data_IF_532042874288
#
_entry.id   IF_532042874288
#
_cell.length_a   1.000
_cell.length_b   1.000
_cell.length_c   1.000
_cell.angle_alpha   90.00
_cell.angle_beta   90.00
_cell.angle_gamma   90.00
#
_symmetry.space_group_name_H-M   'P 1'
#
loop_
_entity.id
_entity.type
_entity.pdbx_description
1 polymer ?
#
# COMPACT_ATOMS: atom_id res chain seq x y z
N UNK A 1 1.46 15.69 -16.24
CA UNK A 1 1.54 13.87 -16.52
C UNK A 1 0.48 13.37 -14.97
N UNK A 2 0.27 14.29 -13.83
CA UNK A 2 -0.65 13.93 -12.64
C UNK A 2 -1.74 14.36 -12.93
N UNK A 3 -2.42 15.21 -13.69
CA UNK A 3 -4.48 15.44 -14.25
C UNK A 3 -4.50 14.24 -15.68
N UNK A 4 -3.26 13.98 -16.20
CA UNK A 4 -3.96 12.80 -17.25
C UNK A 4 -3.93 11.50 -16.38
N UNK A 5 -3.54 11.11 -15.64
CA UNK A 5 -3.67 10.01 -14.91
C UNK A 5 -4.49 9.77 -14.02
N UNK A 6 -5.18 10.87 -13.69
CA UNK A 6 -6.14 11.48 -12.96
C UNK A 6 -7.63 11.39 -13.49
N UNK A 7 -7.28 11.58 -15.03
CA UNK A 7 -8.67 11.88 -16.17
C UNK A 7 -8.77 10.15 -16.79
N UNK A 8 -7.71 9.37 -16.98
CA UNK A 8 -7.63 8.44 -16.90
C UNK A 8 -8.22 7.37 -16.10
N UNK A 9 -7.73 7.35 -14.92
CA UNK A 9 -8.63 6.49 -13.95
C UNK A 9 -10.36 7.26 -13.81
N UNK A 10 -10.53 8.66 -14.04
CA UNK A 10 -11.85 8.99 -13.68
C UNK A 10 -12.51 7.97 -15.11
N UNK A 11 -12.09 8.44 -16.03
CA UNK A 11 -12.71 7.40 -17.43
C UNK A 11 -12.96 5.88 -17.42
N UNK A 12 -11.99 5.15 -16.69
CA UNK A 12 -11.85 3.34 -16.43
C UNK A 12 -12.39 3.06 -15.06
N UNK A 13 -12.74 3.70 -13.97
CA UNK A 13 -13.28 3.80 -12.86
C UNK A 13 -14.91 3.20 -13.14
N UNK A 14 -15.28 2.05 -12.87
CA UNK A 14 -16.57 1.54 -12.09
C UNK A 14 -17.06 0.22 -11.56
N UNK A 15 -17.41 -0.41 -11.03
CA UNK A 15 -18.03 -1.73 -10.26
C UNK A 15 -16.76 -2.53 -10.84
N UNK A 16 -16.67 -2.88 -12.08
CA UNK A 16 -15.85 -4.34 -13.18
C UNK A 16 -14.69 -3.94 -12.78
N UNK A 17 -14.24 -2.45 -12.52
CA UNK A 17 -12.60 -2.11 -12.54
C UNK A 17 -12.38 -2.13 -10.96
N UNK A 18 -13.31 -1.77 -10.05
CA UNK A 18 -13.08 -1.99 -8.52
C UNK A 18 -13.24 -3.45 -8.96
N UNK A 19 -13.65 -4.62 -8.69
CA UNK A 19 -13.66 -5.95 -9.01
C UNK A 19 -12.55 -6.54 -9.64
N UNK A 20 -11.78 -6.12 -10.47
CA UNK A 20 -10.71 -6.78 -11.14
C UNK A 20 -9.49 -6.19 -10.17
N UNK A 21 -9.73 -5.02 -9.89
CA UNK A 21 -8.50 -4.57 -8.76
C UNK A 21 -8.62 -5.50 -7.21
N UNK A 22 -9.75 -6.20 -6.57
CA UNK A 22 -9.69 -6.65 -5.39
C UNK A 22 -9.23 -8.08 -6.21
N UNK A 23 -9.77 -8.83 -6.73
CA UNK A 23 -9.35 -9.88 -7.45
C UNK A 23 -7.81 -9.66 -7.78
N UNK A 24 -7.09 -9.20 -8.17
CA UNK A 24 -5.92 -8.97 -8.33
C UNK A 24 -5.32 -8.64 -6.90
N UNK A 25 -5.95 -8.08 -5.96
CA UNK A 25 -5.03 -7.94 -4.86
C UNK A 25 -5.20 -8.65 -3.87
N UNK A 26 -6.19 -9.43 -3.53
CA UNK A 26 -6.16 -10.84 -2.79
C UNK A 26 -5.51 -11.47 -2.79
N UNK A 27 -4.75 -12.25 -3.69
CA UNK A 27 -3.64 -13.41 -3.68
C UNK A 27 -2.56 -13.19 -3.13
N UNK A 28 -1.95 -11.77 -2.85
CA UNK A 28 -0.92 -11.15 -2.59
C UNK A 28 -0.32 -11.59 -0.73
N UNK A 29 -1.44 -10.61 -0.21
CA UNK A 29 -1.63 -11.02 1.44
C UNK A 29 -2.42 -12.59 1.24
N UNK A 30 -3.56 -13.15 1.03
CA UNK A 30 -4.12 -14.37 1.06
C UNK A 30 -2.93 -15.73 1.13
N UNK A 31 -1.98 -15.34 0.03
CA UNK A 31 -1.15 -16.51 -0.21
C UNK A 31 -0.15 -16.07 -0.25
N UNK A 32 0.71 -14.93 -1.23
CA UNK A 32 2.02 -14.69 -1.35
C UNK A 32 2.57 -14.57 -0.60
N UNK A 33 2.27 -13.06 0.15
CA UNK A 33 2.95 -12.65 1.44
C UNK A 33 3.24 -13.88 2.66
N UNK A 34 1.98 -14.33 2.85
CA UNK A 34 2.18 -15.82 3.81
C UNK A 34 3.04 -16.55 3.62
N UNK A 35 2.98 -17.37 2.53
CA UNK A 35 4.15 -18.05 2.12
C UNK A 35 5.63 -17.89 2.14
N UNK A 36 6.04 -16.44 1.60
CA UNK A 36 7.26 -16.01 1.91
C UNK A 36 7.00 -15.55 3.19
N UNK A 37 6.49 -15.09 4.10
CA UNK A 37 6.99 -14.89 5.04
C UNK A 37 7.45 -16.08 6.08
N UNK A 38 6.07 -17.69 6.07
CA UNK A 38 6.54 -18.70 6.51
C UNK A 38 7.97 -19.43 6.41
N UNK A 39 7.90 -18.74 5.27
CA UNK A 39 9.66 -19.40 4.48
C UNK A 39 10.49 -18.62 4.90
N UNK A 40 10.70 -17.41 4.70
CA UNK A 40 11.79 -16.59 5.92
C UNK A 40 12.27 -16.67 7.15
N UNK A 41 10.85 -17.02 8.04
CA UNK A 41 10.84 -17.85 9.69
C UNK A 41 11.96 -19.24 9.91
N UNK A 42 10.81 -19.94 8.46
CA UNK A 42 11.84 -21.08 8.74
C UNK A 42 13.06 -21.63 8.70
N UNK A 43 13.68 -20.48 7.65
CA UNK A 43 15.08 -20.36 7.28
C UNK A 43 15.97 -19.42 8.36
N UNK A 44 14.91 -18.97 9.09
CA UNK A 44 15.95 -18.03 10.72
C UNK A 44 15.84 -18.86 11.68
N UNK A 45 14.81 -19.81 11.62
CA UNK A 45 14.50 -20.75 12.92
C UNK A 45 13.68 -19.85 14.05
N UNK A 46 13.03 -18.86 13.83
CA UNK A 46 12.19 -18.06 14.23
C UNK A 46 11.14 -16.78 14.09
N UNK A 47 10.32 -16.63 14.67
CA UNK A 47 9.63 -15.53 13.73
C UNK A 47 9.99 -14.14 13.71
N UNK A 48 10.39 -13.46 12.70
CA UNK A 48 11.06 -12.37 12.62
C UNK A 48 10.03 -11.33 11.88
N UNK A 49 9.54 -11.70 11.17
CA UNK A 49 8.21 -11.09 10.14
C UNK A 49 8.95 -10.00 9.10
N UNK A 50 8.53 -9.28 8.33
CA UNK A 50 9.57 -8.95 7.48
C UNK A 50 9.46 -7.31 7.35
N UNK A 51 10.45 -6.55 7.15
CA UNK A 51 10.79 -5.28 7.74
C UNK A 51 9.55 -3.80 7.04
N UNK A 52 9.03 -4.15 5.84
CA UNK A 52 8.00 -3.14 5.26
C UNK A 52 7.02 -2.84 5.81
N UNK A 53 6.47 -3.89 7.02
CA UNK A 53 5.75 -4.15 7.84
C UNK A 53 5.85 -3.46 9.26
N UNK A 54 7.07 -3.32 9.62
CA UNK A 54 7.52 -2.21 11.01
C UNK A 54 6.45 -1.08 11.06
N UNK A 55 5.89 -1.19 12.10
CA UNK A 55 4.85 0.38 12.72
C UNK A 55 5.83 0.79 13.87
N UNK A 56 6.20 2.01 13.55
CA UNK A 56 7.16 2.60 14.74
C UNK A 56 8.99 2.45 14.87
N UNK A 57 9.95 3.25 14.90
CA UNK A 57 11.03 3.88 14.11
C UNK A 57 11.94 3.03 15.00
N UNK A 58 12.70 2.63 14.08
CA UNK A 58 14.30 2.23 14.84
C UNK A 58 15.29 1.80 14.05
N UNK A 59 16.12 2.21 13.14
CA UNK A 59 17.03 1.94 12.62
C UNK A 59 18.02 0.57 12.97
N UNK A 60 18.68 0.87 13.83
CA UNK A 60 18.85 -0.17 14.59
C UNK A 60 18.15 -1.68 15.14
N UNK A 61 16.91 -1.67 14.80
CA UNK A 61 16.02 -2.64 14.58
C UNK A 61 16.27 -3.52 13.59
N UNK A 62 16.25 -2.30 12.38
CA UNK A 62 16.30 -2.81 11.08
C UNK A 62 17.77 -3.92 10.87
N UNK A 63 18.80 -3.53 11.82
CA UNK A 63 19.64 -4.11 11.35
C UNK A 63 19.85 -5.26 12.50
N UNK A 64 19.33 -5.66 13.58
CA UNK A 64 18.92 -6.54 14.06
C UNK A 64 18.21 -7.63 13.19
N UNK A 65 17.16 -7.05 12.91
CA UNK A 65 16.40 -7.88 11.70
C UNK A 65 17.21 -8.66 10.36
N UNK A 66 17.83 -7.81 10.20
CA UNK A 66 18.78 -8.49 9.39
C UNK A 66 19.94 -9.84 9.25
N UNK A 67 20.37 -9.48 10.54
CA UNK A 67 21.07 -10.36 11.33
C UNK A 67 20.12 -11.68 11.85
N UNK A 68 19.32 -11.28 12.38
CA UNK A 68 17.95 -12.63 12.70
C UNK A 68 17.81 -13.22 11.40
N UNK A 69 16.88 -12.88 10.05
CA UNK A 69 17.34 -13.93 9.03
C UNK A 69 17.94 -15.16 8.10
N UNK A 70 19.50 -14.48 8.90
CA UNK A 70 20.52 -15.87 8.64
C UNK A 70 20.37 -15.33 6.53
N UNK A 71 21.79 -16.13 6.30
CA UNK A 71 22.32 -16.08 5.15
C UNK A 71 21.07 -16.44 3.92
N UNK A 72 20.44 -17.79 4.35
CA UNK A 72 19.62 -17.62 3.42
C UNK A 72 17.76 -17.05 3.30
N UNK A 73 17.40 -16.66 4.60
CA UNK A 73 16.50 -15.81 5.01
C UNK A 73 16.80 -14.81 4.66
N UNK A 74 17.86 -14.01 4.28
CA UNK A 74 18.19 -13.09 3.56
C UNK A 74 17.82 -12.75 2.15
N UNK A 75 18.80 -14.10 1.79
CA UNK A 75 18.67 -14.35 0.28
C UNK A 75 16.88 -14.50 -0.38
N UNK A 76 16.44 -14.99 0.42
CA UNK A 76 14.66 -15.05 0.32
C UNK A 76 14.17 -13.99 -0.05
N UNK A 77 14.44 -13.20 1.17
CA UNK A 77 13.80 -12.02 1.30
C UNK A 77 14.37 -10.99 0.13
N UNK A 78 15.12 -10.67 0.06
CA UNK A 78 15.41 -10.05 -1.07
C UNK A 78 15.43 -10.74 -2.31
N UNK A 79 14.96 -11.94 -2.72
CA UNK A 79 13.92 -12.23 -4.08
C UNK A 79 12.56 -11.75 -3.87
N UNK A 80 11.95 -12.27 -2.56
CA UNK A 80 10.74 -11.57 -2.66
C UNK A 80 10.40 -10.32 -2.95
N UNK A 81 11.04 -9.22 -2.25
CA UNK A 81 11.19 -7.77 -2.72
C UNK A 81 11.39 -7.50 -4.08
N UNK A 82 12.36 -8.19 -4.47
CA UNK A 82 12.80 -7.79 -6.33
C UNK A 82 11.86 -8.69 -6.96
N UNK A 83 10.59 -8.95 -6.23
CA UNK A 83 9.67 -10.05 -7.26
C UNK A 83 8.13 -9.92 -6.78
N UNK A 84 7.71 -10.16 -5.96
CA UNK A 84 6.03 -10.22 -5.32
C UNK A 84 6.44 -8.43 -5.55
N UNK A 85 6.54 -7.91 -4.25
CA UNK A 85 6.62 -6.68 -3.86
C UNK A 85 7.52 -5.23 -4.92
N UNK A 86 7.72 -5.74 -5.97
CA UNK A 86 7.55 -5.16 -7.16
C UNK A 86 5.94 -5.06 -8.15
N UNK A 87 5.55 -6.35 -7.75
CA UNK A 87 4.20 -6.04 -8.38
C UNK A 87 3.00 -5.57 -7.68
N UNK A 88 3.33 -5.89 -6.69
CA UNK A 88 2.22 -5.49 -5.07
C UNK A 88 1.72 -4.22 -5.24
N UNK A 89 2.98 -3.25 -5.35
CA UNK A 89 2.50 -1.98 -5.03
C UNK A 89 1.82 -1.24 -6.58
N UNK A 90 2.09 -1.55 -7.30
CA UNK A 90 1.43 -0.64 -8.31
C UNK A 90 -0.42 -1.42 -8.28
N UNK A 91 -0.49 -3.14 -7.85
CA UNK A 91 -2.13 -3.23 -7.64
C UNK A 91 -2.90 -2.82 -6.82
N UNK A 92 -2.27 -2.68 -5.46
CA UNK A 92 -2.94 -1.43 -4.40
C UNK A 92 -3.34 -0.05 -5.08
N UNK A 93 -2.22 0.28 -5.17
CA UNK A 93 -2.36 1.83 -6.05
C UNK A 93 -3.14 1.78 -6.76
N UNK A 94 -3.52 1.06 -7.82
CA UNK A 94 -4.62 0.61 -9.17
C UNK A 94 -6.21 0.99 -7.69
N UNK A 95 -5.88 -0.55 -7.02
CA UNK A 95 -7.09 -0.24 -6.30
C UNK A 95 -7.83 0.81 -5.63
N UNK A 96 -6.91 1.01 -5.01
CA UNK A 96 -6.69 3.01 -4.06
C UNK A 96 -7.46 4.01 -5.33
N UNK A 97 -6.74 3.69 -6.29
CA UNK A 97 -7.45 5.06 -7.33
C UNK A 97 -8.37 4.90 -7.71
N UNK A 98 -8.81 3.80 -8.04
CA UNK A 98 -10.13 3.12 -8.49
C UNK A 98 -11.04 3.92 -7.67
N UNK A 99 -11.16 2.97 -6.17
CA UNK A 99 -11.95 3.38 -4.53
C UNK A 99 -11.96 4.66 -4.93
N UNK A 100 -10.79 5.87 -4.70
CA UNK A 100 -11.22 7.02 -4.73
C UNK A 100 -11.96 7.82 -5.68
N UNK A 101 -11.23 7.62 -6.92
CA UNK A 101 -12.70 7.57 -8.28
C UNK A 101 -13.69 7.82 -8.11
N UNK A 102 -14.28 6.83 -7.11
CA UNK A 102 -15.60 5.90 -7.33
C UNK A 102 -16.57 6.53 -5.79
N UNK A 103 -15.75 6.95 -4.92
CA UNK A 103 -15.89 7.61 -3.74
C UNK A 103 -15.87 9.42 -4.24
N UNK A 104 -15.54 9.90 -5.10
CA UNK A 104 -15.23 11.20 -5.30
C UNK A 104 -15.30 12.00 -6.38
N UNK A 105 -16.18 10.94 -7.12
CA UNK A 105 -16.27 11.22 -9.11
C UNK A 105 -17.49 12.51 -8.94
N UNK A 106 -18.27 12.51 -8.10
CA UNK A 106 -19.57 13.28 -8.23
C UNK A 106 -19.71 14.53 -6.80
N UNK A 107 -18.21 14.96 -6.74
CA UNK A 107 -17.63 16.17 -6.07
C UNK A 107 -17.75 17.05 -7.20
N UNK A 108 -18.13 18.16 -7.01
CA UNK A 108 -17.97 19.37 -7.49
C UNK A 108 -16.65 20.30 -6.73
N UNK A 109 -16.14 19.36 -6.31
CA UNK A 109 -15.05 20.81 -5.24
C UNK A 109 -14.14 20.51 -5.98
N UNK A 110 -13.09 21.23 -6.53
CA UNK A 110 -11.66 21.78 -7.33
C UNK A 110 -10.81 21.27 -6.18
N UNK A 111 -10.65 21.68 -4.63
CA UNK A 111 -9.73 20.53 -4.15
C UNK A 111 -9.59 19.29 -3.84
N UNK A 112 -10.69 18.13 -4.89
CA UNK A 112 -10.50 16.63 -4.37
C UNK A 112 -10.22 16.45 -6.11
N UNK A 113 -9.98 17.59 -7.20
CA UNK A 113 -9.39 17.06 -8.49
C UNK A 113 -8.31 16.08 -8.57
N UNK A 114 -7.10 15.98 -7.33
CA UNK A 114 -6.13 15.16 -7.90
C UNK A 114 -6.28 13.51 -6.78
N UNK A 115 -7.09 13.61 -5.93
CA UNK A 115 -7.26 12.81 -4.75
C UNK A 115 -7.18 11.20 -5.05
N UNK A 116 -7.57 11.05 -6.48
CA UNK A 116 -7.66 9.93 -6.98
C UNK A 116 -6.01 9.61 -7.37
N UNK A 117 -5.43 10.17 -7.42
CA UNK A 117 -4.11 9.82 -7.45
C UNK A 117 -2.60 9.79 -6.68
N UNK A 118 -3.57 10.35 -4.80
CA UNK A 118 -2.72 10.86 -4.72
C UNK A 118 -1.81 9.63 -3.43
N UNK A 119 -2.41 7.94 -3.86
CA UNK A 119 -1.92 6.92 -3.78
C UNK A 119 -0.53 6.47 -4.75
N UNK A 120 -0.25 7.26 -5.32
CA UNK A 120 1.05 7.13 -6.60
C UNK A 120 1.89 7.70 -5.67
N UNK A 121 2.12 8.06 -4.46
CA UNK A 121 2.90 8.73 -3.24
C UNK A 121 3.24 7.62 -2.69
N UNK A 122 2.21 6.76 -2.50
CA UNK A 122 2.75 5.23 -1.94
C UNK A 122 3.51 4.20 -2.49
N UNK A 123 3.11 4.39 -3.74
CA UNK A 123 3.74 3.25 -4.95
C UNK A 123 5.38 3.68 -4.71
N UNK A 124 5.56 4.90 -4.79
CA UNK A 124 6.88 5.36 -5.07
C UNK A 124 7.30 5.78 -3.61
N UNK A 125 6.90 5.34 -2.47
CA UNK A 125 7.73 5.02 -1.20
C UNK A 125 8.19 4.13 -0.86
N UNK A 126 7.12 2.81 -1.44
CA UNK A 126 7.36 1.96 -1.07
C UNK A 126 8.44 1.05 -2.25
N UNK A 127 8.81 1.28 -3.72
CA UNK A 127 9.74 0.60 -4.59
C UNK A 127 11.06 1.33 -4.22
N UNK A 128 11.15 2.34 -3.64
CA UNK A 128 12.26 3.37 -2.73
C UNK A 128 12.74 2.38 -1.50
N UNK A 129 11.67 2.09 -0.92
CA UNK A 129 12.08 1.32 0.41
C UNK A 129 12.62 0.36 0.21
N UNK A 130 11.34 -0.76 -0.44
CA UNK A 130 12.02 -2.15 -1.11
C UNK A 130 13.10 -2.08 -1.55
N UNK A 131 13.81 -1.26 -2.31
CA UNK A 131 15.57 -0.83 -3.12
C UNK A 131 16.42 -0.96 -1.30
N UNK A 132 16.11 -0.05 -0.36
CA UNK A 132 16.25 0.30 0.53
C UNK A 132 16.95 -1.32 1.26
N UNK A 133 15.69 -1.52 1.59
CA UNK A 133 15.73 -3.46 2.55
C UNK A 133 16.33 -4.37 1.09
N UNK A 134 16.60 -4.20 -0.14
CA UNK A 134 17.38 -5.40 -0.75
C UNK A 134 19.20 -5.11 -0.47
N UNK A 135 18.85 -3.50 -0.77
CA UNK A 135 20.24 -3.20 -0.60
C UNK A 135 20.80 -3.78 0.70
N UNK A 136 20.28 -3.27 1.71
CA UNK A 136 20.68 -3.93 3.26
C UNK A 136 20.73 -5.31 3.54
N UNK A 137 19.71 -6.09 2.90
CA UNK A 137 19.66 -7.72 3.37
C UNK A 137 21.04 -7.97 2.35
N UNK A 138 22.23 -7.56 1.15
CA UNK A 138 22.34 -8.09 0.39
C UNK A 138 24.34 -7.44 1.07
N UNK A 139 24.10 -6.04 1.85
CA UNK A 139 25.34 -5.51 2.16
C UNK A 139 25.57 -6.29 3.66
N UNK A 140 24.79 -7.18 4.07
CA UNK A 140 25.24 -7.46 5.48
C UNK A 140 26.72 -8.54 5.35
N UNK A 141 27.29 -8.03 6.48
CA UNK A 141 27.31 -7.80 8.00
C UNK A 141 27.77 -5.96 7.42
N UNK A 142 28.15 -5.31 6.30
CA UNK A 142 28.77 -4.34 6.16
C UNK A 142 27.98 -2.92 5.55
N UNK A 143 26.76 -3.13 6.37
CA UNK A 143 25.23 -2.46 6.06
C UNK A 143 25.53 -1.24 6.51
N UNK A 144 25.24 -0.21 5.52
CA UNK A 144 25.37 1.17 5.92
C UNK A 144 24.64 1.75 6.89
N UNK A 145 24.37 2.05 8.13
CA UNK A 145 23.40 3.15 8.83
C UNK A 145 22.46 4.02 7.94
N UNK A 146 23.15 4.74 7.27
CA UNK A 146 22.53 6.25 6.45
C UNK A 146 21.39 5.52 5.42
N UNK A 147 21.62 3.60 5.08
CA UNK A 147 20.68 2.96 4.23
C UNK A 147 19.16 2.60 4.61
N UNK A 148 19.61 2.14 6.23
CA UNK A 148 18.52 1.89 7.05
C UNK A 148 17.79 3.21 7.90
N UNK A 149 18.26 4.42 7.88
CA UNK A 149 17.98 5.54 8.16
C UNK A 149 16.83 6.12 6.64
N UNK A 150 17.25 5.90 5.70
CA UNK A 150 16.62 6.09 4.70
C UNK A 150 15.47 5.38 4.70
N UNK A 151 15.77 3.80 4.44
CA UNK A 151 14.65 2.91 4.59
C UNK A 151 13.40 3.74 5.53
N UNK A 152 13.81 3.44 6.69
CA UNK A 152 12.90 4.08 8.16
C UNK A 152 12.44 5.66 7.36
N UNK A 153 12.92 6.14 6.30
CA UNK A 153 12.00 7.35 6.39
C UNK A 153 11.34 7.31 5.48
N UNK A 154 11.26 6.64 4.06
CA UNK A 154 10.69 5.99 3.01
C UNK A 154 9.74 5.06 3.85
N UNK A 155 10.15 4.30 4.46
CA UNK A 155 8.65 3.73 5.72
C UNK A 155 7.86 4.09 6.22
N UNK A 156 7.75 5.39 6.65
CA UNK A 156 7.29 6.19 7.17
C UNK A 156 6.65 6.77 6.90
N UNK A 157 7.02 7.77 5.11
CA UNK A 157 6.30 8.15 4.24
C UNK A 157 5.17 7.71 3.29
N UNK A 158 5.60 5.93 3.21
CA UNK A 158 4.77 5.03 2.80
C UNK A 158 3.54 5.11 3.81
N UNK A 159 3.83 4.06 4.92
CA UNK A 159 2.54 4.89 6.14
C UNK A 159 2.12 5.98 6.16
N UNK A 160 2.61 7.28 6.25
CA UNK A 160 1.49 8.28 6.25
C UNK A 160 0.72 8.46 5.00
N UNK A 161 1.48 8.53 4.17
CA UNK A 161 -0.03 8.40 2.83
C UNK A 161 -1.04 7.59 2.70
N UNK A 162 -0.31 6.20 3.08
CA UNK A 162 -1.55 5.15 3.35
C UNK A 162 -2.35 5.57 4.44
N UNK A 163 -2.24 6.11 5.17
CA UNK A 163 -3.26 6.33 6.69
C UNK A 163 -4.26 7.42 5.88
N UNK A 164 -3.19 8.92 5.30
CA UNK A 164 -4.10 9.52 4.78
C UNK A 164 -5.04 9.27 3.56
N UNK A 165 -5.08 8.08 2.92
CA UNK A 165 -5.59 7.17 1.24
C UNK A 165 -6.83 7.02 2.34
N UNK A 166 -6.74 5.88 3.48
CA UNK A 166 -7.42 5.05 4.08
C UNK A 166 -8.35 6.11 4.99
N UNK A 167 -7.86 7.33 5.20
CA UNK A 167 -8.51 8.21 5.80
C UNK A 167 -9.85 8.78 4.85
N UNK A 168 -9.26 9.22 3.82
CA UNK A 168 -9.80 9.48 2.65
C UNK A 168 -11.08 8.50 2.19
N UNK A 169 -10.79 7.68 2.08
CA UNK A 169 -11.61 6.13 1.83
C UNK A 169 -12.54 5.96 3.08
N UNK A 170 -12.34 6.12 4.27
CA UNK A 170 -13.37 6.09 5.46
C UNK A 170 -14.34 7.37 4.95
N UNK A 171 -14.09 8.67 4.98
CA UNK A 171 -14.25 9.77 4.59
C UNK A 171 -15.39 9.66 3.45
N UNK A 172 -15.11 9.27 2.34
CA UNK A 172 -16.06 9.18 1.74
C UNK A 172 -16.72 8.15 1.56
N UNK A 173 -17.19 6.99 1.69
CA UNK A 173 -18.11 5.80 2.28
C UNK A 173 -19.12 6.79 3.26
N UNK A 174 -18.65 6.98 4.20
CA UNK A 174 -19.82 7.54 5.19
C UNK A 174 -20.22 8.93 5.06
N UNK A 175 -19.97 9.74 3.83
CA UNK A 175 -20.76 10.57 3.13
C UNK A 175 -21.59 10.03 2.30
N UNK A 176 -21.06 8.55 1.55
CA UNK A 176 -21.76 8.25 0.99
C UNK A 176 -23.00 7.53 1.23
N UNK A 177 -22.66 6.62 2.12
CA UNK A 177 -23.84 6.07 3.79
C UNK A 177 -24.71 7.40 3.69
N UNK A 178 -24.47 8.45 4.48
CA UNK A 178 -25.46 9.10 4.85
C UNK A 178 -26.28 10.09 3.43
N UNK A 179 -25.47 10.18 2.53
CA UNK A 179 -26.53 10.55 0.92
C UNK A 179 -27.73 9.38 1.13
N UNK A 180 -27.16 8.67 0.72
CA UNK A 180 -28.26 7.21 0.39
C UNK A 180 -29.29 7.05 1.19
N UNK A 181 -28.83 7.36 2.91
CA UNK A 181 -29.95 7.67 4.55
C UNK A 181 -30.89 8.60 3.92
N UNK A 182 -30.38 9.47 3.53
CA UNK A 182 -31.63 11.03 3.05
C UNK A 182 -32.17 10.80 1.93
N UNK A 183 -31.47 10.32 0.72
CA UNK A 183 -32.70 9.64 -0.56
C UNK A 183 -33.68 8.69 0.08
N UNK A 184 -33.72 7.88 0.46
CA UNK A 184 -34.86 6.85 1.20
C UNK A 184 -35.76 7.63 1.65
N UNK A 185 -35.52 8.39 2.44
CA UNK A 185 -35.96 9.20 3.44
C UNK A 185 -36.72 9.91 2.81
N UNK A 186 -36.54 10.97 1.52
CA UNK A 186 -36.96 11.58 1.31
C UNK A 186 -38.13 11.01 0.41
N UNK A 187 -37.84 9.88 -0.35
CA UNK A 187 -38.84 9.18 -1.00
C UNK A 187 -39.84 8.62 -0.27
N UNK A 188 -39.56 7.81 0.41
CA UNK A 188 -40.92 7.63 1.54
C UNK A 188 -41.60 8.93 2.07
N UNK A 189 -41.00 9.81 2.03
CA UNK A 189 -42.06 10.96 2.26
C UNK A 189 -42.98 11.39 0.99
N UNK A 190 -42.57 11.47 -0.13
CA UNK A 190 -43.14 11.72 -1.46
C UNK A 190 -44.57 10.57 -1.75
N UNK A 191 -44.60 9.37 -1.33
CA UNK A 191 -45.13 8.35 -1.45
C UNK A 191 -46.43 7.94 -0.32
N UNK A 192 -46.85 9.36 0.39
CA UNK A 192 -47.92 9.62 1.38
C UNK A 192 -48.45 10.97 1.23
#
# INVERSE_FOLDING_TARGET
MLSALSTFFYRISSWKTLLLGIALYVPFPAYMFKNLEARMNALAGQAVGPIDLLVGYDPARIQQMIEMYGPEGRSVYAQGELTIDIAYPFIYTFLFCVILTLLFRHRKYNSFRLVNVLPVGILVSDLLENSCIVYLLKAFPDSPYVIASLCSVLTNLKWTVTMIVLGLVVYGLVKLAIRNSQQKANHGQAIH
#
